data_IF_691917039385
#
_entry.id   IF_691917039385
#
_cell.length_a   1.000
_cell.length_b   1.000
_cell.length_c   1.000
_cell.angle_alpha   90.00
_cell.angle_beta   90.00
_cell.angle_gamma   90.00
#
_symmetry.space_group_name_H-M   'P 1'
#
loop_
_entity.id
_entity.type
_entity.pdbx_description
1 polymer ?
#
# COMPACT_ATOMS: atom_id res chain seq x y z
N UNK A 1 29.74 -13.57 -6.75
CA UNK A 1 29.40 -12.10 -6.01
C UNK A 1 27.66 -11.45 -7.13
N UNK A 2 26.74 -11.82 -6.57
CA UNK A 2 25.92 -11.03 -7.20
C UNK A 2 24.80 -11.14 -6.21
N UNK A 3 25.01 -9.83 -5.90
CA UNK A 3 24.49 -8.50 -5.08
C UNK A 3 23.71 -8.10 -6.09
N UNK A 4 22.32 -7.98 -5.64
CA UNK A 4 21.05 -7.38 -6.41
C UNK A 4 20.05 -8.51 -6.06
N UNK A 5 19.47 -8.90 -5.17
CA UNK A 5 17.89 -9.90 -4.92
C UNK A 5 16.86 -9.13 -5.29
N UNK A 6 17.04 -8.71 -6.61
CA UNK A 6 15.72 -8.43 -7.83
C UNK A 6 14.87 -9.43 -7.12
N UNK A 7 13.74 -9.17 -5.98
CA UNK A 7 12.90 -10.23 -5.93
C UNK A 7 12.47 -10.36 -6.91
N UNK A 8 12.23 -11.45 -7.63
CA UNK A 8 11.88 -11.77 -8.58
C UNK A 8 10.20 -12.49 -8.53
N UNK A 9 8.92 -11.94 -9.09
CA UNK A 9 7.62 -13.04 -9.51
C UNK A 9 6.65 -13.62 -8.33
N UNK A 10 6.49 -13.07 -7.25
CA UNK A 10 5.38 -13.59 -6.79
C UNK A 10 4.78 -12.28 -5.75
N UNK A 11 3.45 -11.99 -5.82
CA UNK A 11 2.31 -12.13 -5.03
C UNK A 11 2.30 -10.50 -4.24
N UNK A 12 3.48 -10.24 -3.72
CA UNK A 12 3.88 -9.42 -2.89
C UNK A 12 5.02 -8.25 -3.37
N UNK A 13 5.62 -8.42 -4.72
CA UNK A 13 6.27 -7.36 -5.24
C UNK A 13 5.55 -5.87 -5.64
N UNK A 14 4.45 -5.70 -5.97
CA UNK A 14 4.06 -4.31 -6.05
C UNK A 14 3.88 -3.67 -4.44
N UNK A 15 4.33 -4.48 -3.35
CA UNK A 15 3.81 -3.59 -2.14
C UNK A 15 4.86 -2.64 -1.94
N UNK A 16 6.21 -2.42 -2.40
CA UNK A 16 7.45 -1.84 -2.00
C UNK A 16 8.61 -1.19 -3.43
N UNK A 17 8.09 -1.59 -4.56
CA UNK A 17 8.86 -0.99 -5.41
C UNK A 17 8.13 -0.13 -6.61
N UNK A 18 7.11 0.05 -6.95
CA UNK A 18 6.67 0.42 -8.07
C UNK A 18 6.22 2.21 -7.99
N UNK A 19 5.99 2.43 -6.19
CA UNK A 19 5.74 4.23 -6.49
C UNK A 19 7.28 4.53 -5.99
N UNK A 20 7.87 4.04 -5.51
CA UNK A 20 9.48 4.84 -4.42
C UNK A 20 9.13 4.90 -3.07
N UNK A 21 7.51 4.36 -2.40
CA UNK A 21 7.53 4.43 -1.34
C UNK A 21 7.08 3.59 -0.41
N UNK A 22 7.67 3.37 0.75
CA UNK A 22 7.37 2.22 1.60
C UNK A 22 6.20 2.15 2.51
N UNK A 23 5.41 1.33 2.07
CA UNK A 23 4.14 1.12 2.03
C UNK A 23 3.60 -0.09 3.04
N UNK A 24 2.38 -0.07 3.92
CA UNK A 24 2.19 -1.07 4.64
C UNK A 24 0.73 -1.14 4.33
N UNK A 25 0.19 -3.06 3.98
CA UNK A 25 -1.11 -3.02 3.41
C UNK A 25 -2.04 -2.59 4.78
N UNK A 26 -3.14 -1.88 4.09
CA UNK A 26 -3.84 -1.45 5.50
C UNK A 26 -5.24 -2.28 5.34
N UNK A 27 -5.76 -2.78 6.70
CA UNK A 27 -6.49 -3.82 7.00
C UNK A 27 -7.62 -2.76 6.87
N UNK A 28 -8.92 -3.09 5.50
CA UNK A 28 -10.11 -2.90 5.55
C UNK A 28 -11.57 -3.46 6.05
N UNK A 29 -12.22 -2.87 6.64
CA UNK A 29 -13.86 -3.72 6.46
C UNK A 29 -14.33 -4.84 5.50
N UNK A 30 -13.71 -5.01 4.67
CA UNK A 30 -13.70 -6.02 3.44
C UNK A 30 -14.86 -7.52 3.82
N UNK A 31 -15.62 -7.93 2.98
CA UNK A 31 -15.87 -9.32 3.27
C UNK A 31 -14.41 -10.02 3.15
N UNK A 32 -14.05 -10.83 4.32
CA UNK A 32 -13.18 -11.77 3.57
C UNK A 32 -13.84 -13.07 2.64
N UNK A 33 -13.49 -13.90 2.25
CA UNK A 33 -14.26 -14.85 0.86
C UNK A 33 -13.30 -16.20 1.29
N UNK A 34 -11.75 -15.78 2.15
CA UNK A 34 -11.31 -17.20 2.58
C UNK A 34 -11.92 -18.00 3.76
N UNK A 35 -11.66 -19.15 3.54
CA UNK A 35 -12.05 -19.83 4.54
C UNK A 35 -10.77 -19.99 5.99
N UNK A 36 -11.48 -19.12 7.13
CA UNK A 36 -10.22 -19.11 7.87
C UNK A 36 -10.03 -20.29 9.00
N UNK A 37 -8.80 -20.89 9.38
CA UNK A 37 -8.99 -22.19 9.93
C UNK A 37 -9.40 -21.82 11.47
N UNK A 38 -10.76 -22.52 12.15
CA UNK A 38 -11.24 -22.24 13.51
C UNK A 38 -10.71 -20.50 13.97
N UNK A 39 -10.65 -19.15 13.72
CA UNK A 39 -10.31 -17.77 14.54
C UNK A 39 -11.79 -17.58 14.38
N UNK A 40 -11.88 -16.37 15.41
CA UNK A 40 -12.77 -15.00 15.42
C UNK A 40 -12.61 -14.12 14.14
N UNK A 41 -13.70 -13.58 13.62
CA UNK A 41 -14.28 -13.07 12.30
C UNK A 41 -13.13 -11.91 12.71
N UNK A 42 -12.23 -11.31 11.55
CA UNK A 42 -12.23 -9.97 12.19
C UNK A 42 -12.65 -8.98 11.46
N UNK A 43 -12.74 -7.86 12.44
CA UNK A 43 -13.17 -6.84 11.49
C UNK A 43 -12.87 -6.19 10.65
N UNK A 44 -11.44 -6.31 10.30
CA UNK A 44 -11.02 -5.58 8.97
C UNK A 44 -9.55 -6.37 8.94
N UNK A 45 -9.38 -7.08 7.25
CA UNK A 45 -8.65 -7.66 6.51
C UNK A 45 -7.93 -7.14 5.75
N UNK A 46 -7.02 -7.51 5.48
CA UNK A 46 -6.33 -7.56 4.26
C UNK A 46 -6.65 -7.96 3.06
N UNK A 47 -7.27 -7.85 2.24
CA UNK A 47 -8.07 -8.30 1.27
C UNK A 47 -7.96 -7.69 -0.07
N UNK A 48 -7.47 -8.26 -1.64
CA UNK A 48 -7.23 -7.00 -2.68
C UNK A 48 -8.86 -6.90 -2.68
N UNK A 49 -8.64 -5.74 -3.10
CA UNK A 49 -9.86 -4.65 -3.25
C UNK A 49 -10.73 -5.35 -5.15
N UNK A 50 -9.81 -5.38 -5.65
CA UNK A 50 -9.62 -6.02 -7.14
C UNK A 50 -8.70 -6.89 -7.85
N UNK A 51 -9.11 -7.71 -8.49
CA UNK A 51 -8.46 -8.81 -9.11
C UNK A 51 -8.68 -8.45 -10.96
N UNK A 52 -7.59 -8.89 -11.27
CA UNK A 52 -7.29 -8.37 -13.06
C UNK A 52 -6.78 -9.07 -13.56
N UNK A 53 -6.92 -10.01 -14.40
CA UNK A 53 -6.20 -10.58 -15.47
C UNK A 53 -5.80 -9.43 -16.72
N UNK A 54 -4.18 -9.70 -17.14
CA UNK A 54 -3.98 -8.91 -18.12
C UNK A 54 -2.78 -10.01 -18.80
N UNK A 55 -3.71 -9.63 -20.12
CA UNK A 55 -3.30 -10.69 -20.85
C UNK A 55 -1.61 -9.83 -21.59
N UNK A 56 -0.64 -10.52 -21.54
CA UNK A 56 0.32 -9.93 -21.77
C UNK A 56 0.91 -10.60 -23.08
N UNK A 57 0.81 -11.87 -23.10
CA UNK A 57 0.90 -12.60 -24.82
C UNK A 57 0.04 -14.11 -24.78
N UNK A 58 0.12 -14.64 -25.94
CA UNK A 58 -0.58 -15.34 -26.43
C UNK A 58 -1.16 -16.55 -25.40
N UNK A 59 0.29 -16.75 -24.50
CA UNK A 59 0.08 -18.01 -23.74
C UNK A 59 0.51 -18.03 -22.35
N UNK A 60 0.23 -16.31 -22.23
CA UNK A 60 0.25 -16.17 -20.62
C UNK A 60 -0.39 -14.97 -20.64
N UNK A 61 -0.96 -14.76 -18.98
CA UNK A 61 -1.42 -13.89 -18.60
C UNK A 61 -1.06 -13.81 -17.05
N UNK A 62 -1.43 -12.44 -17.01
CA UNK A 62 -1.17 -11.86 -15.15
C UNK A 62 -2.30 -11.79 -14.37
N UNK A 63 -2.11 -11.91 -13.22
CA UNK A 63 -3.24 -11.88 -12.13
C UNK A 63 -2.66 -10.71 -11.32
N UNK A 64 -3.45 -9.70 -12.27
CA UNK A 64 -2.62 -8.29 -10.54
C UNK A 64 -4.11 -8.46 -9.86
N UNK A 65 -3.33 -8.16 -8.67
CA UNK A 65 -4.05 -8.01 -7.15
C UNK A 65 -3.84 -6.17 -6.39
N UNK A 66 -5.54 -5.72 -6.53
CA UNK A 66 -4.75 -4.39 -6.40
C UNK A 66 -5.37 -4.04 -4.27
N UNK A 67 -4.75 -3.39 -3.72
CA UNK A 67 -4.41 -3.34 -2.24
C UNK A 67 -4.69 -1.86 -2.16
N UNK A 68 -5.05 -1.48 -0.69
CA UNK A 68 -4.92 -0.12 -0.35
C UNK A 68 -3.95 -0.26 0.71
N UNK A 69 -2.94 0.93 1.04
CA UNK A 69 -1.61 0.76 1.56
C UNK A 69 -1.92 1.78 2.30
N UNK A 70 -1.08 1.95 3.13
CA UNK A 70 -0.59 3.63 3.96
C UNK A 70 1.03 3.52 3.60
N UNK A 71 1.31 5.02 3.76
CA UNK A 71 3.10 5.18 3.76
C UNK A 71 3.39 5.07 4.67
N UNK A 72 4.52 4.90 5.43
CA UNK A 72 5.05 4.99 6.89
C UNK A 72 5.02 6.15 7.47
N UNK A 73 4.84 6.25 8.48
CA UNK A 73 4.82 7.39 10.02
C UNK A 73 6.58 7.42 9.31
N UNK A 74 6.95 8.93 9.40
CA UNK A 74 8.07 9.53 9.69
C UNK A 74 9.06 8.72 10.86
N UNK A 75 8.60 8.44 11.54
CA UNK A 75 9.95 7.83 13.00
C UNK A 75 10.41 6.24 12.99
N UNK A 76 9.32 5.63 11.62
CA UNK A 76 9.54 4.46 11.27
C UNK A 76 10.62 4.40 10.01
N UNK A 77 10.08 5.17 9.33
CA UNK A 77 10.88 5.84 7.91
C UNK A 77 12.46 6.11 8.36
N UNK A 78 12.63 6.64 9.35
CA UNK A 78 14.06 7.41 10.21
C UNK A 78 14.87 6.18 10.53
N UNK A 79 13.81 5.20 11.40
CA UNK A 79 14.66 3.99 11.94
C UNK A 79 14.70 3.16 11.35
N UNK A 80 13.89 2.75 10.27
CA UNK A 80 14.66 1.62 8.92
C UNK A 80 15.48 2.27 8.00
N UNK A 81 15.49 3.30 7.51
CA UNK A 81 17.06 4.19 7.06
C UNK A 81 18.11 4.43 7.93
N UNK A 82 17.76 3.83 8.62
CA UNK A 82 19.40 4.29 9.74
C UNK A 82 20.08 2.86 10.02
N UNK A 83 19.19 2.06 10.28
CA UNK A 83 19.30 0.72 10.28
C UNK A 83 19.88 -0.33 8.77
N UNK A 84 19.33 0.67 7.77
CA UNK A 84 19.87 0.15 6.25
C UNK A 84 21.03 0.32 5.40
N UNK A 85 22.07 -0.36 6.56
CA UNK A 85 23.47 -0.16 6.12
C UNK A 85 23.52 -0.06 4.35
N UNK A 86 22.63 -0.64 3.43
CA UNK A 86 22.72 -0.95 2.04
C UNK A 86 21.79 -1.42 1.06
N UNK A 87 20.75 -2.40 1.72
CA UNK A 87 19.86 -3.02 1.15
C UNK A 87 18.46 -2.23 1.91
N UNK A 88 17.47 -2.56 1.12
CA UNK A 88 15.85 -1.80 1.53
C UNK A 88 15.56 -3.27 2.20
N UNK A 89 14.94 -2.12 3.31
CA UNK A 89 14.72 -2.96 4.40
C UNK A 89 12.75 -2.52 4.78
N UNK A 90 11.66 -4.22 4.40
CA UNK A 90 10.80 -4.34 4.70
C UNK A 90 10.10 -3.40 6.14
N UNK A 91 8.93 -3.14 5.83
CA UNK A 91 8.53 -2.60 6.92
C UNK A 91 7.82 -3.61 8.01
N UNK A 92 7.43 -3.12 9.46
CA UNK A 92 6.26 -3.87 10.01
C UNK A 92 4.98 -3.68 9.52
N UNK A 93 3.99 -5.07 9.52
CA UNK A 93 2.90 -4.96 9.42
C UNK A 93 2.10 -3.55 10.40
N UNK A 94 0.81 -3.40 9.41
CA UNK A 94 -0.08 -2.43 9.71
C UNK A 94 -0.55 -2.66 11.40
N UNK A 95 -0.15 -2.19 12.87
CA UNK A 95 -1.14 -2.82 14.22
C UNK A 95 -1.97 -3.30 14.59
N UNK A 96 -2.50 -4.08 14.46
CA UNK A 96 -3.79 -4.94 14.76
C UNK A 96 -4.73 -3.70 15.68
N UNK A 97 -4.21 -2.92 16.44
CA UNK A 97 -5.05 -2.67 17.71
C UNK A 97 -4.87 -1.27 17.50
N UNK A 98 -4.15 -0.46 16.20
CA UNK A 98 -3.95 0.77 15.81
C UNK A 98 -5.44 0.98 14.89
N UNK A 99 -5.95 2.35 15.78
CA UNK A 99 -7.27 3.27 14.61
C UNK A 99 -6.89 3.58 13.49
N UNK A 100 -7.48 4.06 12.45
CA UNK A 100 -6.97 5.00 11.77
C UNK A 100 -6.09 6.62 12.28
N UNK A 101 -7.32 7.32 12.79
CA UNK A 101 -6.90 8.37 13.89
C UNK A 101 -5.98 8.59 14.54
N UNK A 102 -5.34 7.64 15.16
CA UNK A 102 -4.22 7.39 16.06
C UNK A 102 -2.70 6.83 14.87
N UNK A 103 -3.05 6.24 13.74
CA UNK A 103 -2.32 6.31 13.18
C UNK A 103 -2.17 7.75 11.95
N UNK A 104 -3.21 8.80 11.45
CA UNK A 104 -3.23 9.99 10.87
C UNK A 104 -2.25 11.02 12.15
N UNK A 105 -2.66 10.62 13.58
CA UNK A 105 -1.63 11.17 13.84
C UNK A 105 -0.37 11.18 14.18
N UNK A 106 -0.09 10.03 13.54
CA UNK A 106 1.51 9.95 13.58
C UNK A 106 2.43 10.64 12.42
N UNK A 107 1.65 10.79 11.46
CA UNK A 107 2.14 11.66 9.88
C UNK A 107 1.66 13.14 10.27
N UNK A 108 1.64 13.68 11.98
CA UNK A 108 1.84 14.80 12.35
C UNK A 108 3.48 15.24 13.17
N UNK A 109 4.10 16.10 12.67
CA UNK A 109 5.60 16.81 12.84
C UNK A 109 5.24 17.65 14.11
N UNK A 110 6.01 17.66 14.86
CA UNK A 110 5.97 18.64 16.46
C UNK A 110 5.51 19.67 16.21
N UNK A 111 5.59 20.53 15.16
CA UNK A 111 4.90 21.64 14.76
C UNK A 111 3.40 21.69 14.08
N UNK A 112 2.89 20.30 14.34
CA UNK A 112 1.29 19.55 14.06
C UNK A 112 1.18 19.76 12.18
N UNK A 113 1.99 19.97 11.48
CA UNK A 113 1.96 19.61 10.04
C UNK A 113 1.91 18.03 9.80
N UNK A 114 1.46 18.04 8.48
CA UNK A 114 1.20 16.67 8.09
C UNK A 114 3.03 16.28 7.32
N UNK A 115 3.81 15.72 7.41
CA UNK A 115 4.84 15.34 6.76
C UNK A 115 4.25 14.80 5.27
N UNK A 116 5.04 15.03 4.56
CA UNK A 116 5.11 14.32 3.47
C UNK A 116 5.72 12.68 3.07
N UNK A 117 5.39 11.95 2.61
CA UNK A 117 5.63 10.65 2.66
C UNK A 117 7.25 11.01 1.76
N UNK A 118 8.08 9.93 2.22
CA UNK A 118 9.50 9.99 1.74
C UNK A 118 9.73 8.97 0.13
N UNK A 119 9.78 9.78 -0.59
CA UNK A 119 10.12 9.24 -1.83
C UNK A 119 11.72 8.29 -1.74
N UNK A 120 11.74 7.23 -2.24
CA UNK A 120 13.12 6.63 -2.48
C UNK A 120 13.28 6.32 -3.58
N UNK A 121 14.92 6.74 -4.74
CA UNK A 121 14.94 6.54 -6.02
C UNK A 121 15.77 5.26 -6.23
N UNK A 122 15.58 5.13 -7.31
CA UNK A 122 16.40 3.46 -7.81
C UNK A 122 15.75 2.47 -7.60
N UNK A 123 14.15 2.72 -6.94
CA UNK A 123 13.47 1.44 -6.60
C UNK A 123 12.94 0.69 -7.75
N UNK A 124 12.97 1.29 -8.69
CA UNK A 124 12.65 1.27 -9.83
C UNK A 124 13.26 -0.76 -10.58
N UNK A 125 11.73 -1.13 -10.87
CA UNK A 125 11.86 -2.63 -11.56
C UNK A 125 13.03 -3.02 -12.89
N UNK A 126 12.81 -1.76 -13.72
CA UNK A 126 13.45 -1.71 -14.84
C UNK A 126 13.82 -0.34 -15.30
N UNK A 127 15.23 0.01 -16.48
CA UNK A 127 15.05 1.00 -17.34
C UNK A 127 14.36 1.83 -17.95
N UNK A 128 13.26 1.24 -17.94
CA UNK A 128 11.73 1.79 -18.26
C UNK A 128 10.89 2.47 -17.03
N UNK A 129 10.85 1.79 -16.53
CA UNK A 129 10.38 2.37 -15.17
C UNK A 129 10.88 3.15 -14.39
N UNK A 130 12.12 3.48 -14.71
CA UNK A 130 12.95 4.93 -14.39
C UNK A 130 12.22 6.21 -15.21
N UNK A 131 11.41 5.85 -15.77
CA UNK A 131 10.84 7.03 -16.12
C UNK A 131 9.50 7.23 -16.16
N UNK A 132 8.99 6.50 -15.04
CA UNK A 132 7.75 6.71 -14.28
C UNK A 132 7.96 7.80 -13.24
N UNK A 133 6.93 9.15 -12.77
CA UNK A 133 7.38 9.77 -11.85
C UNK A 133 6.02 9.44 -11.28
N UNK A 134 5.59 9.02 -9.94
CA UNK A 134 4.70 8.81 -8.99
C UNK A 134 4.13 9.87 -7.94
N UNK A 135 2.82 10.50 -8.06
CA UNK A 135 2.53 12.20 -7.93
C UNK A 135 1.90 11.56 -7.36
N UNK A 136 2.05 12.33 -5.73
CA UNK A 136 0.88 12.41 -4.35
C UNK A 136 -0.56 12.95 -5.05
N UNK A 137 -1.54 12.30 -5.24
CA UNK A 137 -2.66 13.38 -5.76
C UNK A 137 -4.26 12.85 -4.79
N UNK A 138 -4.89 13.57 -4.47
CA UNK A 138 -6.15 14.04 -3.83
C UNK A 138 -6.85 12.58 -4.77
N UNK A 139 -7.94 12.23 -3.40
CA UNK A 139 -8.34 11.15 -4.13
C UNK A 139 -9.72 11.16 -5.05
N UNK A 140 -10.42 12.38 -5.07
CA UNK A 140 -11.23 12.51 -6.48
C UNK A 140 -10.66 12.83 -7.35
N UNK A 141 -9.57 13.91 -7.77
CA UNK A 141 -8.70 13.74 -8.62
C UNK A 141 -7.94 12.50 -8.92
N UNK A 142 -7.31 11.67 -8.51
CA UNK A 142 -7.10 10.22 -8.54
C UNK A 142 -8.25 9.08 -9.53
N UNK A 143 -9.64 9.57 -8.57
CA UNK A 143 -10.91 9.15 -9.25
C UNK A 143 -10.39 9.06 -11.06
N UNK A 144 -10.67 10.31 -10.99
CA UNK A 144 -10.90 11.53 -12.65
C UNK A 144 -10.05 11.14 -13.31
N UNK A 145 -8.58 11.16 -12.95
CA UNK A 145 -7.52 10.80 -13.87
C UNK A 145 -7.52 9.56 -14.28
N UNK A 146 -7.58 8.42 -13.52
CA UNK A 146 -7.70 6.95 -13.84
C UNK A 146 -8.59 6.36 -14.70
N UNK A 147 -9.54 7.46 -14.29
CA UNK A 147 -10.86 6.57 -14.98
C UNK A 147 -11.41 5.36 -14.81
N UNK A 148 -12.36 4.79 -15.64
CA UNK A 148 -12.98 3.57 -15.65
C UNK A 148 -12.79 2.02 -14.36
N UNK A 149 -12.27 1.54 -15.04
CA UNK A 149 -12.09 0.15 -13.68
C UNK A 149 -10.74 1.00 -12.67
N UNK A 150 -9.94 1.47 -13.05
CA UNK A 150 -8.76 1.95 -12.38
C UNK A 150 -9.36 3.07 -11.40
N UNK A 151 -9.90 4.20 -11.78
CA UNK A 151 -11.04 4.47 -10.83
C UNK A 151 -11.35 4.48 -9.89
N UNK A 152 -12.13 3.32 -10.36
CA UNK A 152 -13.03 2.12 -9.82
C UNK A 152 -12.68 1.55 -8.16
N UNK A 153 -10.89 1.22 -8.36
CA UNK A 153 -10.28 0.70 -7.49
C UNK A 153 -9.82 1.78 -6.12
N UNK A 154 -9.52 3.04 -6.82
CA UNK A 154 -9.35 4.28 -5.81
C UNK A 154 -10.68 4.28 -4.87
N UNK A 155 -11.81 4.57 -5.57
CA UNK A 155 -13.04 4.37 -5.10
C UNK A 155 -13.17 3.99 -4.01
N UNK A 156 -13.33 2.45 -4.45
CA UNK A 156 -13.54 1.34 -3.49
C UNK A 156 -12.54 1.25 -2.16
N UNK A 157 -11.20 1.48 -2.10
CA UNK A 157 -10.25 1.59 -1.35
C UNK A 157 -10.49 2.72 -0.20
N UNK A 158 -10.93 3.83 -0.66
CA UNK A 158 -11.41 5.06 0.04
C UNK A 158 -12.42 5.11 0.71
N UNK A 159 -13.88 4.14 0.07
CA UNK A 159 -14.84 3.77 0.91
C UNK A 159 -14.65 3.15 1.79
N UNK A 160 -14.31 1.80 1.97
CA UNK A 160 -13.13 1.33 2.83
C UNK A 160 -12.26 1.91 4.30
N UNK A 161 -12.01 2.63 3.66
CA UNK A 161 -10.85 3.68 4.49
C UNK A 161 -12.14 4.50 5.08
N UNK A 162 -13.33 5.20 4.67
CA UNK A 162 -14.19 5.68 5.51
C UNK A 162 -15.15 4.61 6.00
N UNK A 163 -15.72 3.96 5.37
CA UNK A 163 -16.45 2.53 6.43
C UNK A 163 -15.54 2.30 7.72
N UNK A 164 -14.34 2.50 7.68
CA UNK A 164 -13.89 1.52 8.83
C UNK A 164 -13.38 2.72 9.77
N UNK A 165 -12.94 4.24 9.23
CA UNK A 165 -13.29 5.48 10.18
C UNK A 165 -14.56 5.33 10.59
N UNK A 166 -15.90 5.20 10.58
CA UNK A 166 -16.85 5.25 11.51
C UNK A 166 -17.22 3.98 12.25
N UNK A 167 -16.90 2.66 11.69
CA UNK A 167 -16.97 1.59 12.95
C UNK A 167 -15.39 2.12 13.92
N UNK A 168 -14.64 2.71 13.75
CA UNK A 168 -13.64 3.40 14.91
C UNK A 168 -14.20 4.07 15.89
N UNK A 169 -15.45 5.24 15.48
CA UNK A 169 -15.37 6.24 15.66
C UNK A 169 -17.42 5.71 16.48
N UNK A 170 -17.86 5.03 16.12
CA UNK A 170 -18.98 4.94 16.82
C UNK A 170 -19.04 3.91 18.09
N UNK A 171 -17.89 3.77 18.96
CA UNK A 171 -17.05 3.38 19.66
C UNK A 171 -17.60 4.39 21.34
#
# INVERSE_FOLDING_TARGET
>A
ETGVTAIREGFEECEYLQSGYRNRLLPLPLPHIQPRPNGDAQKCDTEPIATRLLPVATHYQYMLFWYAAETLPPSIETSLNASASEAFALPPPFPANMTLAQRVAEDQNEDGEVEEPKRHEGTGVDEDEAFYVGVLMGVEEAIEVLGGSSGDVVRRAWEGVCLRKKMEGEK
#
